data_IF_502121983500
#
_entry.id   IF_502121983500
#
_cell.length_a   1.000
_cell.length_b   1.000
_cell.length_c   1.000
_cell.angle_alpha   90.00
_cell.angle_beta   90.00
_cell.angle_gamma   90.00
#
_symmetry.space_group_name_H-M   'P 1'
#
loop_
_entity.id
_entity.type
_entity.pdbx_description
1 polymer ?
#
# COMPACT_ATOMS: atom_id res chain seq x y z
N UNK A 1 3.84 -24.72 6.01
CA UNK A 1 3.03 -24.08 7.41
C UNK A 1 2.84 -22.69 7.13
N UNK A 2 3.29 -21.73 7.38
CA UNK A 2 2.81 -20.50 7.40
C UNK A 2 2.03 -19.57 6.22
N UNK A 3 2.64 -20.14 4.45
CA UNK A 3 1.72 -19.98 3.31
C UNK A 3 1.07 -20.84 3.69
N UNK A 4 0.51 -22.11 4.32
CA UNK A 4 -0.95 -22.79 4.18
C UNK A 4 -2.01 -22.24 5.57
N UNK A 5 -1.30 -21.89 6.38
CA UNK A 5 -1.97 -20.62 7.20
C UNK A 5 -2.59 -19.48 6.52
N UNK A 6 -1.51 -18.84 5.74
CA UNK A 6 -2.23 -17.57 5.12
C UNK A 6 -3.43 -18.07 4.22
N UNK A 7 -3.39 -18.86 3.14
CA UNK A 7 -4.07 -19.49 2.47
C UNK A 7 -5.76 -19.87 2.90
N UNK A 8 -5.02 -20.67 3.93
CA UNK A 8 -6.35 -21.29 4.83
C UNK A 8 -7.16 -19.60 5.24
N UNK A 9 -6.72 -18.83 5.82
CA UNK A 9 -7.22 -17.46 6.68
C UNK A 9 -7.58 -17.40 5.22
N UNK A 10 -7.03 -16.61 4.22
CA UNK A 10 -8.20 -16.23 2.90
C UNK A 10 -9.47 -16.82 1.69
N UNK A 11 -9.25 -18.04 2.46
CA UNK A 11 -9.92 -18.81 1.87
C UNK A 11 -11.26 -18.64 2.55
N UNK A 12 -10.98 -18.87 4.08
CA UNK A 12 -12.15 -18.89 4.67
C UNK A 12 -12.87 -17.17 4.84
N UNK A 13 -11.87 -15.98 4.80
CA UNK A 13 -12.96 -15.14 4.44
C UNK A 13 -12.81 -14.29 3.36
N UNK A 14 -12.57 -14.99 2.21
CA UNK A 14 -13.20 -15.02 0.80
C UNK A 14 -14.79 -16.10 0.80
N UNK A 15 -14.53 -16.92 1.41
CA UNK A 15 -15.69 -17.68 1.33
C UNK A 15 -17.07 -17.10 2.60
N UNK A 16 -16.95 -16.09 3.00
CA UNK A 16 -17.98 -15.41 3.60
C UNK A 16 -18.22 -14.04 3.20
N UNK A 17 -17.66 -13.84 1.79
CA UNK A 17 -17.73 -13.14 0.75
C UNK A 17 -19.24 -13.36 -0.29
N UNK A 18 -20.04 -12.02 -0.82
CA UNK A 18 -21.09 -11.98 -1.54
C UNK A 18 -20.36 -12.33 -3.36
N UNK A 19 -18.80 -12.09 -3.41
CA UNK A 19 -18.32 -12.53 -4.54
C UNK A 19 -18.25 -11.35 -5.42
N UNK A 20 -19.08 -10.27 -5.19
CA UNK A 20 -19.25 -9.29 -5.70
C UNK A 20 -18.39 -7.76 -4.94
N UNK A 21 -17.77 -8.14 -3.75
CA UNK A 21 -17.38 -6.91 -3.35
C UNK A 21 -15.80 -6.46 -3.99
N UNK A 22 -15.80 -4.92 -3.90
CA UNK A 22 -14.23 -4.81 -4.20
C UNK A 22 -13.32 -5.13 -2.79
N UNK A 23 -12.55 -5.51 -2.91
CA UNK A 23 -11.22 -6.07 -2.45
C UNK A 23 -10.20 -5.08 -2.80
N UNK A 24 -9.78 -4.48 -1.55
CA UNK A 24 -8.10 -3.88 -1.55
C UNK A 24 -7.22 -4.19 -0.73
N UNK A 25 -6.07 -4.69 -0.88
CA UNK A 25 -4.95 -5.10 -0.29
C UNK A 25 -3.94 -4.04 0.06
N UNK A 26 -3.79 -3.52 1.61
CA UNK A 26 -2.75 -2.88 2.26
C UNK A 26 -1.42 -3.59 2.92
N UNK A 27 -0.31 -3.34 2.34
CA UNK A 27 0.84 -4.00 3.15
C UNK A 27 1.33 -2.25 4.06
N UNK A 28 1.10 -2.89 5.09
CA UNK A 28 1.62 -2.54 6.48
C UNK A 28 2.82 -2.92 6.87
N UNK A 29 4.00 -3.13 7.58
CA UNK A 29 4.81 -3.83 7.50
C UNK A 29 4.75 -3.99 9.09
N UNK A 30 4.47 -2.80 9.80
CA UNK A 30 4.87 -2.67 11.22
C UNK A 30 3.09 -1.65 11.66
N UNK A 31 2.79 -1.36 13.05
CA UNK A 31 2.26 -0.46 13.55
C UNK A 31 2.59 0.96 13.24
N UNK A 32 3.82 1.17 13.19
CA UNK A 32 4.48 2.35 12.55
C UNK A 32 3.67 2.74 11.37
N UNK A 33 3.59 1.96 10.39
CA UNK A 33 3.21 2.43 9.32
C UNK A 33 1.86 2.33 9.15
N UNK A 34 1.11 1.36 9.78
CA UNK A 34 -0.23 1.26 9.83
C UNK A 34 -0.89 2.56 10.79
N UNK A 35 -0.23 3.31 11.19
CA UNK A 35 -0.44 4.76 11.67
C UNK A 35 -0.49 5.83 10.18
N UNK A 36 0.05 4.82 9.17
CA UNK A 36 0.22 6.10 8.01
C UNK A 36 -0.68 5.59 7.19
N UNK A 37 -1.33 4.23 7.08
CA UNK A 37 -2.64 3.59 6.56
C UNK A 37 -3.79 3.99 7.15
N UNK A 38 -3.95 4.30 8.18
CA UNK A 38 -5.46 4.66 8.85
C UNK A 38 -6.01 5.29 8.20
N UNK A 39 -5.53 6.69 7.89
CA UNK A 39 -6.17 7.56 7.28
C UNK A 39 -6.64 7.43 5.99
N UNK A 40 -5.43 7.17 5.29
CA UNK A 40 -6.49 6.65 3.81
C UNK A 40 -6.81 5.19 3.69
N UNK A 41 -7.11 4.54 4.51
CA UNK A 41 -8.10 2.94 4.52
C UNK A 41 -9.63 3.95 5.05
N UNK A 42 -9.55 4.74 6.05
CA UNK A 42 -10.74 5.19 6.71
C UNK A 42 -11.59 5.99 5.42
N UNK A 43 -10.65 7.04 4.61
CA UNK A 43 -10.78 7.67 3.63
C UNK A 43 -11.37 6.55 2.51
N UNK A 44 -10.71 5.89 2.17
CA UNK A 44 -11.63 4.73 1.48
C UNK A 44 -12.64 4.27 1.39
N UNK A 45 -12.79 3.44 2.73
CA UNK A 45 -14.79 3.52 3.18
C UNK A 45 -15.31 4.32 3.09
N UNK A 46 -14.82 5.64 3.56
CA UNK A 46 -16.10 6.75 3.03
C UNK A 46 -16.46 7.15 1.61
N UNK A 47 -15.81 6.89 0.74
CA UNK A 47 -15.80 6.76 -0.78
C UNK A 47 -16.91 5.71 -1.88
N UNK A 48 -15.79 4.78 -0.93
CA UNK A 48 -16.60 3.46 -1.09
C UNK A 48 -16.62 2.55 -0.14
N UNK A 49 -17.98 2.46 0.35
CA UNK A 49 -18.26 2.22 2.13
C UNK A 49 -18.67 0.52 1.75
N UNK A 50 -18.84 0.13 0.44
CA UNK A 50 -19.08 -1.55 0.86
C UNK A 50 -17.72 -2.56 0.37
N UNK A 51 -16.28 -1.60 0.13
CA UNK A 51 -15.51 -1.86 -0.07
C UNK A 51 -14.84 -2.91 1.20
N UNK A 52 -14.52 -3.93 0.76
CA UNK A 52 -13.21 -5.41 1.53
C UNK A 52 -11.94 -4.38 1.78
N UNK A 53 -11.37 -4.84 2.64
CA UNK A 53 -9.69 -4.29 3.41
C UNK A 53 -9.21 -5.32 3.86
N UNK A 54 -8.11 -6.01 3.38
CA UNK A 54 -7.53 -6.81 3.84
C UNK A 54 -5.92 -6.12 4.09
N UNK A 55 -5.61 -6.02 5.18
CA UNK A 55 -4.16 -5.48 5.67
C UNK A 55 -3.39 -6.75 6.01
N UNK A 56 -1.90 -6.56 4.93
CA UNK A 56 -0.80 -7.57 5.71
C UNK A 56 -0.01 -7.20 6.57
N UNK A 57 0.68 -7.98 7.48
CA UNK A 57 1.48 -7.03 8.39
C UNK A 57 2.92 -8.48 8.19
N UNK A 58 3.94 -7.68 8.16
CA UNK A 58 4.80 -8.44 8.43
C UNK A 58 5.76 -8.49 9.86
N UNK A 59 6.06 -7.34 10.58
CA UNK A 59 6.06 -7.73 11.92
C UNK A 59 4.59 -8.11 13.17
N UNK A 60 5.55 -8.52 14.19
CA UNK A 60 4.52 -8.75 15.12
C UNK A 60 3.79 -7.77 15.86
N UNK A 61 4.83 -6.64 15.67
CA UNK A 61 4.45 -5.52 16.56
C UNK A 61 2.86 -4.97 15.40
N UNK A 62 2.74 -4.92 14.40
CA UNK A 62 1.76 -4.94 13.41
C UNK A 62 0.36 -5.72 13.69
N UNK A 63 0.85 -6.83 13.44
CA UNK A 63 -0.28 -8.12 13.62
C UNK A 63 -0.69 -8.40 14.73
N UNK A 64 -0.06 -7.90 15.99
CA UNK A 64 -0.91 -7.75 17.42
C UNK A 64 -1.50 -6.68 17.94
N UNK A 65 -0.90 -5.51 17.79
CA UNK A 65 -1.40 -4.24 18.25
C UNK A 65 -2.05 -3.36 17.65
N UNK A 66 -2.59 -4.11 16.23
CA UNK A 66 -3.38 -3.04 15.41
C UNK A 66 -4.92 -4.20 15.68
N UNK A 67 -5.78 -3.41 16.00
CA UNK A 67 -7.17 -4.13 16.23
C UNK A 67 -8.09 -2.67 15.73
N UNK A 68 -8.63 -2.65 14.50
CA UNK A 68 -9.15 -1.74 13.85
C UNK A 68 -10.44 -2.11 13.07
N UNK A 69 -11.58 -1.59 13.21
CA UNK A 69 -12.60 -1.46 12.77
C UNK A 69 -13.05 -2.34 11.00
N UNK A 70 -11.90 -0.90 11.21
CA UNK A 70 -11.66 -0.63 9.43
C UNK A 70 -11.16 -1.65 8.93
N UNK A 71 -10.56 -2.54 9.48
CA UNK A 71 -9.98 -3.80 8.61
C UNK A 71 -11.29 -5.15 8.79
N UNK A 72 -11.14 -5.07 7.16
CA UNK A 72 -12.28 -7.09 7.05
C UNK A 72 -11.19 -8.06 7.34
N UNK A 73 -10.35 -8.54 7.23
CA UNK A 73 -9.54 -9.12 7.52
C UNK A 73 -7.66 -9.00 7.47
N UNK A 74 -6.92 -9.32 8.38
CA UNK A 74 -5.81 -8.57 8.86
C UNK A 74 -5.39 -9.99 8.81
N UNK A 75 -4.12 -10.36 8.22
CA UNK A 75 -3.03 -11.53 7.79
C UNK A 75 -1.42 -11.13 7.97
N UNK A 76 -0.61 -11.97 8.09
CA UNK A 76 0.84 -12.24 8.10
C UNK A 76 1.17 -11.91 6.80
N UNK A 77 1.86 -11.49 6.28
CA UNK A 77 2.83 -11.62 5.21
C UNK A 77 3.67 -12.69 4.64
N UNK A 78 3.23 -14.07 3.91
CA UNK A 78 4.50 -14.58 3.95
C UNK A 78 5.85 -14.69 3.63
N UNK A 79 7.39 -14.76 3.86
CA UNK A 79 8.53 -14.53 3.22
C UNK A 79 7.95 -14.23 1.75
N UNK A 80 8.93 -13.41 1.18
CA UNK A 80 8.76 -13.17 -0.28
C UNK A 80 9.08 -13.94 -1.26
N UNK A 81 8.78 -14.89 -1.16
CA UNK A 81 8.58 -15.78 -2.00
C UNK A 81 7.61 -15.57 -3.12
N UNK A 82 8.61 -15.77 -4.99
CA UNK A 82 7.88 -15.33 -5.95
C UNK A 82 6.19 -16.47 -5.66
N UNK A 83 6.25 -17.80 -5.67
CA UNK A 83 4.90 -17.95 -6.28
C UNK A 83 3.97 -18.22 -4.82
N UNK A 84 4.30 -17.84 -3.58
CA UNK A 84 3.92 -17.64 -2.66
C UNK A 84 2.78 -16.36 -2.44
N UNK A 85 3.33 -15.08 -2.45
CA UNK A 85 2.94 -14.08 -2.93
C UNK A 85 1.75 -14.24 -4.23
N UNK A 86 2.17 -14.41 -5.14
CA UNK A 86 1.74 -14.81 -6.59
C UNK A 86 0.35 -15.89 -5.89
N UNK A 87 0.77 -16.77 -5.09
CA UNK A 87 -0.81 -17.69 -4.89
C UNK A 87 -1.79 -16.76 -4.54
N UNK A 88 -1.28 -16.25 -3.28
CA UNK A 88 -2.00 -15.07 -2.48
C UNK A 88 -2.83 -14.51 -3.18
N UNK A 89 -1.80 -13.76 -3.85
CA UNK A 89 -2.85 -12.44 -4.91
C UNK A 89 -4.00 -12.96 -6.12
N UNK A 90 -3.42 -14.39 -6.71
CA UNK A 90 -4.09 -14.59 -7.24
C UNK A 90 -5.29 -15.50 -6.78
N UNK A 91 -5.98 -15.64 -5.57
CA UNK A 91 -6.58 -15.89 -4.78
C UNK A 91 -7.81 -14.75 -4.47
N UNK A 92 -7.16 -13.61 -3.89
CA UNK A 92 -7.69 -12.65 -2.95
C UNK A 92 -7.92 -12.13 -4.18
N UNK A 93 -7.29 -11.53 -5.53
CA UNK A 93 -7.74 -10.94 -6.72
C UNK A 93 -7.50 -8.86 -6.37
N UNK A 94 -7.52 -8.36 -5.82
CA UNK A 94 -7.27 -6.97 -5.37
C UNK A 94 -7.63 -6.17 -6.18
N UNK A 95 -8.13 -5.60 -6.26
CA UNK A 95 -8.87 -4.34 -6.99
C UNK A 95 -7.02 -3.24 -7.45
N UNK A 96 -6.67 -3.37 -6.03
CA UNK A 96 -5.12 -2.66 -5.83
C UNK A 96 -4.59 -3.12 -4.85
N UNK A 97 -3.83 -3.05 -4.88
CA UNK A 97 -1.94 -3.92 -3.71
C UNK A 97 -1.55 -2.53 -3.24
N UNK A 98 -1.90 -1.93 -2.25
CA UNK A 98 -1.33 -0.40 -2.04
C UNK A 98 -0.02 -0.75 -0.81
N UNK A 99 1.07 -0.70 -1.04
CA UNK A 99 2.39 -0.47 0.08
C UNK A 99 2.04 0.93 0.71
N UNK A 100 3.03 0.71 2.48
CA UNK A 100 3.00 2.27 3.10
C UNK A 100 4.39 2.18 3.15
N UNK A 101 4.86 3.59 2.95
CA UNK A 101 6.25 4.26 3.56
C UNK A 101 6.86 3.30 2.59
N UNK A 102 8.28 3.18 3.05
CA UNK A 102 9.21 2.60 2.15
C UNK A 102 9.91 0.84 2.28
N UNK A 103 9.12 -0.11 3.06
CA UNK A 103 9.02 -1.82 2.94
C UNK A 103 8.12 -1.79 1.91
N UNK A 104 9.30 -2.06 0.92
CA UNK A 104 8.68 -2.69 -0.57
C UNK A 104 9.27 -4.67 -0.88
N UNK A 105 8.33 -5.10 -0.85
CA UNK A 105 8.55 -6.41 -0.97
C UNK A 105 8.35 -6.98 -2.77
N UNK A 106 10.06 -7.05 -3.30
CA UNK A 106 9.74 -7.23 -4.90
C UNK A 106 8.93 -7.60 -5.59
N UNK A 107 8.79 -9.30 -5.10
CA UNK A 107 8.38 -10.32 -5.52
C UNK A 107 7.11 -10.05 -5.90
N UNK A 108 6.40 -9.36 -4.35
CA UNK A 108 5.16 -9.16 -4.44
C UNK A 108 4.53 -8.01 -5.51
N UNK A 109 5.56 -7.21 -5.45
CA UNK A 109 5.11 -5.96 -6.56
C UNK A 109 5.43 -6.80 -7.86
N UNK A 110 6.06 -7.67 -8.32
CA UNK A 110 5.98 -8.25 -9.92
C UNK A 110 5.35 -9.20 -9.98
N UNK A 111 4.69 -9.77 -8.74
CA UNK A 111 3.76 -10.63 -8.98
C UNK A 111 2.30 -10.19 -8.62
N UNK A 112 2.17 -8.79 -8.73
CA UNK A 112 0.94 -7.93 -8.58
C UNK A 112 0.86 -7.52 -10.21
N UNK A 113 2.23 -7.05 -10.56
CA UNK A 113 2.37 -6.43 -12.26
C UNK A 113 2.04 -7.66 -12.75
N UNK A 114 2.18 -8.90 -12.86
CA UNK A 114 2.19 -10.13 -13.58
C UNK A 114 0.79 -10.50 -13.69
N UNK A 115 -0.09 -10.17 -12.41
CA UNK A 115 -1.24 -10.45 -12.60
C UNK A 115 -2.64 -9.21 -12.81
N UNK A 116 -1.64 -8.19 -13.68
CA UNK A 116 -2.34 -6.80 -13.76
C UNK A 116 -3.11 -6.56 -12.60
N UNK A 117 -3.05 -6.53 -11.67
CA UNK A 117 -2.92 -5.63 -10.00
C UNK A 117 -2.21 -4.16 -10.37
N UNK A 118 -2.71 -3.05 -10.30
CA UNK A 118 -2.62 -1.72 -10.08
C UNK A 118 -1.56 -1.92 -8.77
N UNK A 119 -0.53 -1.66 -8.54
CA UNK A 119 0.27 -1.47 -7.58
C UNK A 119 0.52 0.18 -6.96
N UNK A 120 0.24 0.73 -6.11
CA UNK A 120 0.47 2.37 -5.40
C UNK A 120 1.39 2.01 -4.05
N UNK A 121 2.29 2.87 -4.28
CA UNK A 121 3.33 3.53 -3.04
C UNK A 121 2.65 4.10 -2.45
N UNK A 122 2.48 4.61 -1.45
CA UNK A 122 2.33 6.08 -0.80
C UNK A 122 2.87 6.34 0.84
N UNK A 123 3.33 7.58 0.81
CA UNK A 123 4.25 8.12 2.06
C UNK A 123 5.61 7.61 2.08
N UNK A 124 6.01 7.41 0.33
CA UNK A 124 7.09 7.41 0.14
C UNK A 124 8.32 8.33 0.35
N UNK A 125 9.50 7.94 0.81
CA UNK A 125 10.87 8.56 1.15
C UNK A 125 11.82 7.91 0.63
N UNK A 126 12.78 9.02 0.02
CA UNK A 126 13.50 9.01 -0.85
C UNK A 126 15.10 9.43 -0.50
N UNK A 127 15.47 9.89 0.73
CA UNK A 127 16.43 10.35 1.16
C UNK A 127 18.04 10.70 0.49
N UNK A 128 18.28 11.47 0.28
CA UNK A 128 19.72 11.40 -0.67
C UNK A 128 20.81 10.68 0.03
N UNK A 129 20.94 9.95 1.18
CA UNK A 129 22.15 9.41 1.97
C UNK A 129 21.58 7.95 1.74
N UNK A 130 20.52 7.62 0.98
CA UNK A 130 19.81 6.19 0.91
C UNK A 130 20.93 5.16 0.37
N UNK A 131 21.36 3.57 0.80
CA UNK A 131 21.86 2.71 0.24
C UNK A 131 21.36 2.38 -1.40
N UNK A 132 19.54 2.59 -1.59
CA UNK A 132 19.55 2.45 -2.67
C UNK A 132 20.25 2.96 -3.75
N UNK A 133 20.84 4.14 -3.40
CA UNK A 133 21.41 5.25 -4.68
C UNK A 133 22.63 4.64 -4.97
N UNK A 134 23.14 3.82 -4.28
CA UNK A 134 24.80 3.03 -5.07
C UNK A 134 24.46 2.32 -6.34
N UNK A 135 25.55 2.52 -6.93
CA UNK A 135 25.37 2.11 -8.39
C UNK A 135 24.54 1.00 -8.76
N UNK A 136 24.74 -0.68 -7.92
CA UNK A 136 24.42 -1.62 -8.09
C UNK A 136 22.66 -1.92 -7.35
N UNK A 137 22.68 -1.16 -6.39
CA UNK A 137 21.69 -1.41 -5.63
C UNK A 137 20.23 -0.61 -6.22
N UNK A 138 20.74 0.71 -6.98
CA UNK A 138 20.15 1.74 -7.57
C UNK A 138 19.26 0.76 -9.18
N UNK A 139 20.35 0.10 -9.64
CA UNK A 139 19.51 -0.35 -10.80
C UNK A 139 18.71 -1.81 -10.60
N UNK A 140 18.96 -2.05 -9.77
CA UNK A 140 17.98 -3.13 -8.60
C UNK A 140 16.65 -2.20 -8.23
N UNK A 141 16.84 -1.32 -7.33
CA UNK A 141 15.56 -0.90 -6.87
C UNK A 141 14.68 0.54 -8.46
N UNK A 142 15.61 0.40 -8.99
CA UNK A 142 14.83 0.89 -10.66
C UNK A 142 13.90 -0.08 -11.11
N UNK A 143 14.37 -1.21 -11.00
CA UNK A 143 13.81 -2.56 -11.75
C UNK A 143 12.62 -2.93 -11.01
N UNK A 144 12.34 -2.71 -9.58
CA UNK A 144 11.26 -2.61 -8.80
C UNK A 144 10.22 -1.41 -8.34
N UNK A 145 10.52 -0.02 -8.39
CA UNK A 145 9.34 1.39 -8.86
C UNK A 145 9.26 1.47 -9.82
N UNK A 146 10.07 0.66 -11.07
CA UNK A 146 9.26 1.02 -12.46
C UNK A 146 7.83 0.08 -12.77
N UNK A 147 7.82 -1.00 -11.81
CA UNK A 147 6.41 -1.73 -12.01
C UNK A 147 5.17 -0.96 -11.35
N UNK A 148 5.46 -0.18 -10.69
CA UNK A 148 4.34 0.95 -9.72
C UNK A 148 3.78 1.58 -10.43
N UNK A 149 2.21 1.54 -10.57
CA UNK A 149 0.94 1.88 -11.07
C UNK A 149 1.61 3.56 -10.81
N UNK A 150 1.50 3.88 -9.05
CA UNK A 150 1.68 5.44 -8.98
C UNK A 150 2.78 4.65 -7.82
N UNK A 151 3.37 6.41 -7.37
CA UNK A 151 4.17 6.24 -6.31
C UNK A 151 3.67 7.91 -5.68
N UNK A 152 3.54 7.71 -4.29
CA UNK A 152 3.19 9.22 -3.90
C UNK A 152 3.84 9.56 -2.70
N UNK A 153 5.06 10.41 -3.11
CA UNK A 153 6.01 10.76 -2.09
C UNK A 153 5.42 11.63 -1.20
N UNK A 154 6.10 11.93 0.08
CA UNK A 154 5.93 12.75 0.87
C UNK A 154 6.38 14.11 0.71
N UNK A 155 7.37 14.35 0.45
CA UNK A 155 8.07 15.85 0.04
C UNK A 155 8.42 15.62 -1.85
N UNK A 156 8.91 17.47 -1.85
CA UNK A 156 9.25 17.47 -3.51
C UNK A 156 11.20 16.78 -3.25
N UNK A 157 11.50 17.03 -2.44
CA UNK A 157 13.05 16.54 -2.13
C UNK A 157 12.83 14.93 -2.97
N UNK A 158 11.68 14.46 -1.83
CA UNK A 158 12.02 13.04 -2.10
C UNK A 158 11.20 12.48 -3.51
N UNK A 159 10.46 13.20 -3.99
CA UNK A 159 10.20 13.23 -5.47
C UNK A 159 11.30 12.88 -6.61
N UNK A 160 11.95 14.05 -6.15
CA UNK A 160 12.82 14.81 -7.06
C UNK A 160 14.28 13.34 -7.05
N UNK A 161 14.87 12.81 -6.10
CA UNK A 161 15.69 11.11 -5.63
C UNK A 161 14.79 10.35 -6.65
N UNK A 162 13.13 10.33 -6.59
CA UNK A 162 12.89 8.91 -7.20
C UNK A 162 12.74 9.39 -8.26
N UNK A 163 12.70 10.18 -9.28
CA UNK A 163 12.83 10.88 -10.86
C UNK A 163 14.20 10.43 -11.13
N UNK A 164 14.92 10.78 -10.19
CA UNK A 164 16.33 10.55 -10.94
C UNK A 164 16.60 9.21 -10.83
N UNK A 165 16.07 8.16 -9.81
CA UNK A 165 15.86 6.44 -10.37
C UNK A 165 15.42 6.16 -11.37
N UNK A 166 14.34 6.70 -11.32
CA UNK A 166 13.54 6.02 -12.47
C UNK A 166 13.85 6.39 -13.93
N UNK A 167 15.07 7.52 -13.93
CA UNK A 167 15.58 8.20 -15.48
C UNK A 167 14.20 8.37 -16.81
N UNK A 168 13.61 9.17 -15.84
CA UNK A 168 12.41 9.38 -17.21
C UNK A 168 11.65 8.09 -17.92
N UNK A 169 12.12 7.19 -17.60
CA UNK A 169 11.43 5.95 -19.15
C UNK A 169 10.60 5.14 -18.30
N UNK A 170 10.21 4.90 -17.22
CA UNK A 170 8.97 4.82 -16.39
C UNK A 170 7.33 5.27 -16.76
N UNK A 171 6.48 4.46 -16.86
CA UNK A 171 4.92 4.12 -16.93
C UNK A 171 4.62 4.75 -15.47
N UNK A 172 5.22 4.79 -14.26
CA UNK A 172 4.64 5.23 -13.13
C UNK A 172 4.49 6.12 -12.74
N UNK A 173 3.16 6.86 -12.27
CA UNK A 173 2.59 8.07 -12.35
C UNK A 173 3.66 8.47 -10.88
N UNK A 174 4.68 9.31 -10.65
CA UNK A 174 5.03 9.93 -9.51
C UNK A 174 4.35 11.35 -8.80
N UNK A 175 3.70 11.38 -8.03
CA UNK A 175 3.08 12.94 -7.56
C UNK A 175 3.76 12.93 -5.85
N UNK A 176 3.48 14.12 -5.56
CA UNK A 176 3.78 14.46 -4.13
C UNK A 176 2.52 14.75 -3.41
N UNK A 177 2.12 14.25 -2.07
CA UNK A 177 0.84 14.28 -1.40
C UNK A 177 1.45 14.62 -0.21
N UNK A 178 2.39 14.57 0.41
CA UNK A 178 2.49 14.96 1.88
C UNK A 178 2.29 13.78 2.97
N UNK A 179 2.50 13.87 4.11
CA UNK A 179 2.67 12.68 5.10
C UNK A 179 1.00 12.50 5.72
N UNK A 180 0.46 11.50 5.44
CA UNK A 180 -0.90 10.85 6.08
C UNK A 180 -1.02 11.08 7.56
N UNK A 181 0.30 10.65 8.04
CA UNK A 181 0.46 10.79 9.40
C UNK A 181 -0.05 11.86 10.25
N UNK A 182 0.61 13.23 10.13
CA UNK A 182 0.05 14.56 9.73
C UNK A 182 -1.23 14.41 9.99
N UNK A 183 -2.34 14.31 8.77
CA UNK A 183 -3.48 14.11 9.39
C UNK A 183 -3.97 13.58 10.46
N UNK A 184 -3.73 12.42 10.60
CA UNK A 184 -3.94 11.55 11.79
C UNK A 184 -4.31 12.31 12.95
N UNK A 185 -2.87 12.86 13.31
CA UNK A 185 -2.89 14.09 13.92
C UNK A 185 -3.65 14.85 14.20
N UNK A 186 -3.60 15.55 13.26
CA UNK A 186 -4.60 16.96 13.43
C UNK A 186 -6.07 16.30 13.58
N UNK A 187 -6.46 15.52 13.13
CA UNK A 187 -7.95 15.06 12.91
C UNK A 187 -8.50 14.45 14.38
N UNK A 188 -7.43 14.05 15.23
CA UNK A 188 -7.54 13.29 16.74
C UNK A 188 -7.25 14.58 17.14
N UNK A 189 -6.71 15.83 16.94
CA UNK A 189 -6.22 16.93 17.53
C UNK A 189 -7.78 17.73 17.83
N UNK A 190 -8.09 17.89 16.28
CA UNK A 190 -9.14 18.71 15.68
C UNK A 190 -10.39 17.98 15.58
N UNK A 191 -10.82 16.87 16.66
CA UNK A 191 -12.53 16.54 16.69
C UNK A 191 -13.37 17.34 17.19
N UNK A 192 -12.90 18.27 16.92
CA UNK A 192 -14.50 19.40 17.18
C UNK A 192 -14.05 20.68 15.87
N UNK A 193 -13.44 20.26 15.01
CA UNK A 193 -13.74 21.28 13.92
C UNK A 193 -13.64 19.90 12.25
N UNK A 194 -14.86 20.40 11.42
CA UNK A 194 -15.49 19.35 10.63
C UNK A 194 -14.27 20.22 9.17
N UNK A 195 -12.81 19.55 9.12
CA UNK A 195 -11.92 19.65 8.26
C UNK A 195 -11.03 18.74 7.84
N UNK A 196 -11.65 18.11 6.56
CA UNK A 196 -10.79 16.79 6.07
C UNK A 196 -9.41 18.00 5.57
N UNK A 197 -8.31 17.43 5.64
CA UNK A 197 -7.33 18.00 5.15
C UNK A 197 -7.02 17.49 3.89
N UNK A 198 -6.67 18.69 2.72
CA UNK A 198 -7.04 18.41 1.57
C UNK A 198 -5.83 17.15 1.04
N UNK A 199 -4.50 16.84 1.60
CA UNK A 199 -4.20 15.76 1.20
C UNK A 199 -4.64 14.17 1.46
N UNK A 200 -5.61 14.03 2.42
CA UNK A 200 -6.18 12.88 2.42
C UNK A 200 -7.25 12.47 0.90
N UNK A 201 -7.93 13.68 1.20
CA UNK A 201 -9.04 14.01 0.03
C UNK A 201 -8.59 13.66 -1.47
N UNK A 202 -7.48 14.10 -1.62
CA UNK A 202 -6.63 13.87 -2.77
C UNK A 202 -6.21 12.48 -3.38
N UNK A 203 -5.74 11.83 -2.13
CA UNK A 203 -5.34 10.64 -2.15
C UNK A 203 -6.55 9.60 -2.63
N UNK A 204 -7.52 10.16 -1.75
CA UNK A 204 -9.10 9.06 -1.79
C UNK A 204 -9.07 9.36 -3.40
N UNK A 205 -10.00 10.28 -3.93
CA UNK A 205 -10.21 10.36 -5.07
C UNK A 205 -8.99 9.83 -6.58
N UNK A 206 -7.62 9.79 -6.03
CA UNK A 206 -6.84 9.55 -7.29
C UNK A 206 -6.41 8.02 -6.89
N UNK A 207 -6.23 7.53 -5.90
CA UNK A 207 -6.64 5.94 -5.72
C UNK A 207 -8.05 5.86 -6.07
N UNK A 208 -9.03 5.74 -6.07
CA UNK A 208 -10.22 5.74 -6.61
C UNK A 208 -10.39 5.93 -8.18
N UNK A 209 -9.61 6.95 -9.06
CA UNK A 209 -9.63 7.00 -10.17
C UNK A 209 -8.70 6.82 -11.32
N UNK A 210 -7.97 6.26 -10.40
CA UNK A 210 -6.76 5.15 -11.12
C UNK A 210 -7.84 4.04 -11.78
N UNK A 211 -9.20 4.04 -11.99
CA UNK A 211 -10.39 2.62 -12.72
C UNK A 211 -10.41 2.97 -13.73
N UNK A 212 -9.93 3.99 -13.90
CA UNK A 212 -10.86 4.50 -15.48
C UNK A 212 -9.64 4.83 -16.73
N UNK A 213 -8.86 3.87 -17.23
CA UNK A 213 -7.92 3.22 -18.25
C UNK A 213 -7.60 2.64 -18.30
#
# INVERSE_FOLDING_TARGET
MAEEQLRNVLKNYLNGLSGYETIYWFHASSHGEFQQTKPVLLGLKEVEPHTKIIVSFFSPSGYNNVNDESIDCKIYLPLDFYWAVKSALHLVRPVKLIFTAYDIWPNLVWAANKLEIPTVLFAARFRKETRKLLPVVRNFYHHVYKEFHSIYTITKSDHNHLELMLKNSSNTTVRVLGNPRYDHVKSTADKNTTQHTKSVLLLKKRIINSKKR
#
